data_IF_242576194716
#
_entry.id   IF_242576194716
#
_cell.length_a   1.000
_cell.length_b   1.000
_cell.length_c   1.000
_cell.angle_alpha   90.00
_cell.angle_beta   90.00
_cell.angle_gamma   90.00
#
_symmetry.space_group_name_H-M   'P 1'
#
loop_
_entity.id
_entity.type
_entity.pdbx_description
1 polymer ?
#
# COMPACT_ATOMS: atom_id res chain seq x y z
N UNK A 1 -20.59 -15.87 23.42
CA UNK A 1 -19.25 -14.98 23.11
C UNK A 1 -19.01 -13.78 23.21
N UNK A 2 -18.56 -13.08 23.72
CA UNK A 2 -17.93 -12.27 23.71
C UNK A 2 -17.18 -11.53 22.57
N UNK A 3 -17.73 -10.45 21.48
CA UNK A 3 -16.49 -9.73 20.86
C UNK A 3 -15.32 -9.32 21.01
N UNK A 4 -15.31 -8.44 22.56
CA UNK A 4 -13.92 -8.33 23.09
C UNK A 4 -12.56 -9.10 23.07
N UNK A 5 -13.10 -10.34 23.04
CA UNK A 5 -11.70 -11.42 23.29
C UNK A 5 -11.13 -11.25 21.96
N UNK A 6 -11.53 -11.05 20.91
CA UNK A 6 -10.74 -11.11 19.57
C UNK A 6 -9.34 -10.11 19.84
N UNK A 7 -9.54 -8.86 20.34
CA UNK A 7 -8.53 -7.85 20.27
C UNK A 7 -7.64 -7.98 21.24
N UNK A 8 -7.63 -9.45 22.14
CA UNK A 8 -6.44 -9.48 23.23
C UNK A 8 -5.29 -10.60 23.03
N UNK A 9 -5.70 -11.53 21.67
CA UNK A 9 -4.64 -12.67 21.75
C UNK A 9 -4.56 -12.87 20.84
N UNK A 10 -3.81 -11.30 20.23
CA UNK A 10 -3.11 -11.15 18.99
C UNK A 10 -1.81 -10.50 19.75
N UNK A 11 -1.90 -9.89 21.08
CA UNK A 11 -1.34 -8.73 21.59
C UNK A 11 -0.13 -9.50 22.73
N UNK A 12 -0.37 -10.92 22.83
CA UNK A 12 0.56 -11.44 24.08
C UNK A 12 1.70 -12.62 23.41
N UNK A 13 1.65 -12.80 22.41
CA UNK A 13 2.84 -13.87 21.47
C UNK A 13 3.62 -12.69 20.96
N UNK A 14 4.88 -12.95 21.08
CA UNK A 14 5.80 -12.03 20.30
C UNK A 14 5.05 -12.46 18.27
N UNK A 15 4.51 -11.09 17.58
CA UNK A 15 4.40 -11.98 16.35
C UNK A 15 4.75 -11.08 15.00
N UNK A 16 5.71 -11.94 14.56
CA UNK A 16 6.46 -11.60 13.78
C UNK A 16 7.95 -11.10 13.81
N UNK A 17 8.11 -9.76 13.67
CA UNK A 17 9.68 -9.28 13.96
C UNK A 17 10.44 -9.76 15.06
N UNK A 18 9.39 -9.78 15.92
CA UNK A 18 9.76 -9.93 17.68
C UNK A 18 9.67 -11.23 18.13
N UNK A 19 9.53 -12.50 17.65
CA UNK A 19 9.60 -13.66 17.20
C UNK A 19 11.16 -14.61 17.40
N UNK A 20 12.21 -13.08 16.91
CA UNK A 20 13.13 -13.83 17.19
C UNK A 20 13.70 -15.24 15.64
N UNK A 21 12.64 -15.19 14.77
CA UNK A 21 13.16 -15.82 14.28
C UNK A 21 13.78 -15.90 12.72
N UNK A 22 14.51 -16.48 12.22
CA UNK A 22 15.11 -16.07 10.75
C UNK A 22 14.01 -16.01 9.75
N UNK A 23 13.90 -14.65 9.21
CA UNK A 23 12.97 -14.54 7.74
C UNK A 23 13.36 -15.76 6.78
N UNK A 24 12.32 -16.45 6.06
CA UNK A 24 12.98 -17.33 4.39
C UNK A 24 12.50 -16.91 3.16
N UNK A 25 11.35 -16.67 3.08
CA UNK A 25 11.17 -15.83 2.15
C UNK A 25 9.87 -14.72 2.30
N UNK A 26 9.45 -13.46 1.88
CA UNK A 26 8.25 -12.89 2.00
C UNK A 26 7.09 -14.00 0.78
N UNK A 27 5.99 -14.44 1.16
CA UNK A 27 5.19 -15.13 0.01
C UNK A 27 4.17 -14.75 -0.36
N UNK A 28 3.87 -13.33 0.15
CA UNK A 28 2.93 -12.23 -0.65
C UNK A 28 2.59 -11.18 0.21
N UNK A 29 1.82 -10.34 -0.52
CA UNK A 29 1.59 -9.10 0.39
C UNK A 29 -0.25 -8.81 0.68
N UNK A 30 -0.09 -8.19 1.35
CA UNK A 30 -1.65 -7.32 1.70
C UNK A 30 -1.74 -5.91 2.41
N UNK A 31 -2.42 -5.40 1.88
CA UNK A 31 -3.18 -4.00 2.02
C UNK A 31 -4.04 -4.21 3.83
N UNK A 32 -3.78 -3.65 4.92
CA UNK A 32 -4.44 -4.05 6.25
C UNK A 32 -4.22 -2.41 6.77
N UNK A 33 -5.55 -1.68 6.83
CA UNK A 33 -5.73 -0.40 7.48
C UNK A 33 -5.18 0.59 6.71
N UNK A 34 -4.83 0.22 5.22
CA UNK A 34 -3.83 1.63 4.27
C UNK A 34 -2.57 1.23 4.50
N UNK A 35 -1.67 0.04 5.26
CA UNK A 35 -0.79 0.30 5.22
C UNK A 35 -0.39 -1.37 4.71
N UNK A 36 0.68 -1.47 3.58
CA UNK A 36 1.51 -2.48 2.85
C UNK A 36 2.20 -3.57 4.04
N UNK A 37 1.49 -4.62 4.79
CA UNK A 37 1.96 -5.96 4.86
C UNK A 37 2.56 -6.87 4.30
N UNK A 38 3.05 -7.53 4.80
CA UNK A 38 4.67 -8.49 3.93
C UNK A 38 3.90 -9.73 4.76
N UNK A 39 3.27 -10.45 3.79
CA UNK A 39 3.32 -12.10 4.92
C UNK A 39 4.57 -13.30 5.00
N UNK A 40 5.22 -12.99 5.87
CA UNK A 40 6.11 -13.70 6.10
C UNK A 40 6.43 -14.92 6.42
N UNK A 41 7.16 -15.80 5.77
CA UNK A 41 7.24 -17.31 6.13
C UNK A 41 9.18 -17.46 7.13
N UNK A 42 9.16 -17.88 7.98
CA UNK A 42 10.11 -18.00 8.91
C UNK A 42 10.61 -19.51 8.66
N UNK A 43 12.38 -19.02 9.08
CA UNK A 43 12.85 -20.54 8.92
C UNK A 43 12.40 -21.50 9.91
N UNK A 44 12.14 -22.63 9.65
CA UNK A 44 11.73 -24.23 10.44
C UNK A 44 10.34 -23.78 11.65
N UNK A 45 9.15 -22.78 10.81
CA UNK A 45 8.13 -22.79 11.06
C UNK A 45 7.45 -22.54 10.11
N UNK A 46 5.77 -23.42 9.86
CA UNK A 46 5.38 -23.56 8.83
C UNK A 46 3.90 -22.29 8.86
N UNK A 47 3.80 -21.67 10.10
CA UNK A 47 2.98 -20.61 10.08
C UNK A 47 3.87 -19.06 9.81
N UNK A 48 2.91 -18.40 8.93
CA UNK A 48 3.49 -17.09 8.72
C UNK A 48 2.79 -15.85 9.29
N UNK A 49 3.21 -14.99 9.45
CA UNK A 49 2.99 -13.52 10.13
C UNK A 49 3.09 -12.66 9.26
N UNK A 50 2.05 -11.90 9.54
CA UNK A 50 2.41 -10.50 8.79
C UNK A 50 3.55 -8.79 9.38
N UNK A 51 3.80 -8.89 8.63
CA UNK A 51 5.03 -7.73 9.13
C UNK A 51 5.09 -6.60 8.55
N UNK A 52 4.59 -5.11 9.39
CA UNK A 52 4.83 -4.06 8.07
C UNK A 52 5.64 -3.91 7.16
N UNK A 53 5.44 -3.70 6.21
CA UNK A 53 6.95 -3.36 4.84
C UNK A 53 7.47 -2.19 5.48
N UNK A 54 7.33 -1.37 6.41
CA UNK A 54 8.12 -0.05 7.14
C UNK A 54 9.50 -1.21 7.64
N UNK A 55 9.11 -1.92 8.92
CA UNK A 55 10.01 -2.54 9.41
C UNK A 55 11.10 -3.72 8.71
N UNK A 56 9.89 -4.74 7.53
CA UNK A 56 11.07 -5.30 6.99
C UNK A 56 11.89 -4.86 5.68
N UNK A 57 11.54 -3.53 5.35
CA UNK A 57 12.76 -2.71 4.39
C UNK A 57 13.95 -2.62 5.32
N UNK A 58 13.91 -1.92 6.73
CA UNK A 58 15.38 -1.56 7.13
C UNK A 58 15.53 -2.90 8.12
N UNK A 59 15.33 -4.15 8.37
CA UNK A 59 15.76 -4.94 8.81
C UNK A 59 16.38 -6.07 7.93
N UNK A 60 15.30 -6.65 6.40
CA UNK A 60 15.48 -7.30 5.83
C UNK A 60 15.57 -7.15 4.70
N UNK A 61 16.20 -5.81 4.09
CA UNK A 61 15.93 -4.96 2.54
C UNK A 61 16.22 -5.99 1.38
N UNK A 62 17.47 -6.73 1.21
CA UNK A 62 17.57 -7.67 0.55
C UNK A 62 16.18 -8.74 -0.05
N UNK A 63 15.85 -8.77 1.17
CA UNK A 63 14.47 -10.24 1.26
C UNK A 63 12.96 -9.69 0.27
N UNK A 64 13.19 -8.31 0.73
CA UNK A 64 12.10 -7.49 0.09
C UNK A 64 12.21 -7.40 -1.35
N UNK A 65 13.73 -6.51 -1.53
CA UNK A 65 14.19 -6.22 -2.69
C UNK A 65 13.96 -7.65 -3.80
N UNK A 66 14.22 -8.71 -3.67
CA UNK A 66 14.05 -10.01 -4.51
C UNK A 66 12.70 -10.58 -4.31
N UNK A 67 12.02 -10.29 -3.54
CA UNK A 67 10.45 -9.89 -3.62
C UNK A 67 9.89 -9.89 -4.85
N UNK A 68 10.16 -8.25 -4.95
CA UNK A 68 10.05 -7.07 -6.07
C UNK A 68 10.30 -7.62 -7.31
N UNK A 69 11.54 -8.52 -7.18
CA UNK A 69 12.77 -8.02 -8.78
C UNK A 69 11.82 -10.09 -9.45
N UNK A 70 11.23 -10.65 -8.74
CA UNK A 70 10.49 -11.90 -8.82
C UNK A 70 9.16 -11.59 -9.29
N UNK A 71 8.51 -10.41 -8.85
CA UNK A 71 7.33 -10.10 -9.28
C UNK A 71 6.70 -8.51 -10.14
N UNK A 72 7.97 -8.01 -10.23
CA UNK A 72 7.81 -6.92 -11.41
C UNK A 72 7.28 -6.93 -13.05
N UNK A 73 6.64 -6.59 -13.11
CA UNK A 73 5.76 -6.32 -14.78
C UNK A 73 6.00 -5.14 -15.06
N UNK A 74 6.38 -4.72 -16.31
CA UNK A 74 6.47 -3.19 -16.82
C UNK A 74 4.88 -3.56 -18.11
N UNK A 75 4.18 -2.89 -17.15
CA UNK A 75 3.39 -2.43 -18.45
C UNK A 75 3.26 -1.23 -19.73
N UNK A 76 2.82 -1.86 -21.04
CA UNK A 76 3.47 -0.69 -21.72
C UNK A 76 1.91 0.46 -21.83
N UNK A 77 2.31 1.50 -22.33
CA UNK A 77 1.21 2.71 -22.44
C UNK A 77 0.79 2.13 -23.36
N UNK A 78 0.49 1.36 -24.13
CA UNK A 78 -0.55 0.82 -25.40
C UNK A 78 -1.93 0.04 -24.87
N UNK A 79 -1.65 -0.40 -23.72
CA UNK A 79 -2.77 -1.49 -22.80
C UNK A 79 -3.64 -0.67 -22.51
N UNK A 80 -4.10 0.53 -22.48
CA UNK A 80 -5.74 1.56 -22.58
C UNK A 80 -6.71 0.64 -23.59
N UNK A 81 -6.74 -0.20 -23.83
CA UNK A 81 -8.52 -0.85 -23.98
C UNK A 81 -9.28 -1.23 -22.75
N UNK A 82 -9.95 -0.45 -21.83
CA UNK A 82 -11.20 -0.85 -21.41
C UNK A 82 -12.40 0.92 -21.25
N UNK A 83 -13.16 0.54 -22.27
CA UNK A 83 -14.28 1.74 -22.02
C UNK A 83 -14.67 2.31 -21.18
N UNK A 84 -14.63 3.55 -20.16
CA UNK A 84 -16.13 3.93 -19.88
C UNK A 84 -16.67 5.15 -20.47
N UNK A 85 -17.27 5.00 -21.33
CA UNK A 85 -18.78 5.77 -21.96
C UNK A 85 -19.47 6.19 -20.95
N UNK A 86 -19.17 7.72 -20.44
CA UNK A 86 -19.93 8.51 -19.65
C UNK A 86 -19.85 9.62 -20.45
N UNK A 87 -21.09 9.78 -20.99
CA UNK A 87 -21.44 10.83 -21.63
C UNK A 87 -21.89 11.72 -20.53
N UNK A 88 -20.98 13.30 -20.18
CA UNK A 88 -21.22 14.34 -19.21
C UNK A 88 -21.05 14.94 -19.85
N UNK A 89 -21.90 15.68 -20.70
CA UNK A 89 -22.44 17.39 -20.79
C UNK A 89 -21.14 18.05 -19.50
N UNK A 90 -20.32 18.59 -20.02
CA UNK A 90 -19.64 20.03 -19.60
C UNK A 90 -19.45 20.78 -20.18
N UNK A 91 -20.38 22.10 -20.60
CA UNK A 91 -19.98 23.12 -21.05
C UNK A 91 -19.02 24.04 -20.24
N UNK A 92 -17.92 23.79 -20.46
CA UNK A 92 -17.11 25.28 -20.59
C UNK A 92 -17.43 26.05 -21.51
N UNK A 93 -18.18 27.02 -21.33
CA UNK A 93 -17.81 28.17 -21.96
C UNK A 93 -16.75 29.25 -21.77
N UNK A 94 -16.09 29.57 -22.27
CA UNK A 94 -14.73 30.43 -22.84
C UNK A 94 -15.18 31.75 -22.57
N UNK A 95 -15.52 32.62 -21.63
CA UNK A 95 -15.49 34.25 -22.08
C UNK A 95 -14.08 34.75 -20.62
N UNK A 96 -13.03 34.77 -20.90
CA UNK A 96 -12.89 35.84 -20.53
C UNK A 96 -12.65 36.92 -19.30
N UNK A 97 -11.30 36.94 -18.52
CA UNK A 97 -10.83 37.86 -17.34
C UNK A 97 -9.94 38.63 -18.51
N UNK A 98 -9.90 39.92 -18.21
CA UNK A 98 -9.54 40.60 -16.63
C UNK A 98 -10.62 42.04 -16.47
N UNK A 99 -10.77 42.18 -15.43
CA UNK A 99 -10.55 43.84 -15.21
C UNK A 99 -10.63 43.71 -13.25
N UNK A 100 -9.77 43.89 -12.81
CA UNK A 100 -9.27 44.61 -11.06
C UNK A 100 -9.22 45.86 -11.37
N UNK A 101 -10.33 46.55 -10.41
CA UNK A 101 -9.80 47.81 -9.96
C UNK A 101 -8.57 48.72 -10.01
N UNK A 102 -8.55 49.36 -10.60
CA UNK A 102 -7.62 50.76 -9.78
C UNK A 102 -8.36 52.02 -9.62
N UNK A 103 -8.85 52.11 -8.11
CA UNK A 103 -9.41 53.19 -7.59
C UNK A 103 -8.81 53.79 -6.46
N UNK A 104 -7.51 54.88 -6.89
CA UNK A 104 -7.66 56.11 -6.48
C UNK A 104 -7.45 56.22 -4.59
N UNK A 105 -6.63 57.09 -3.91
CA UNK A 105 -6.64 58.38 -3.93
C UNK A 105 -5.65 59.09 -3.05
N UNK A 106 -4.58 60.28 -3.94
CA UNK A 106 -3.36 61.40 -2.82
C UNK A 106 -4.71 62.33 -3.27
#
# INVERSE_FOLDING_TARGET
>A
MDPSQTKTYLEEQPLGVDRGLQPLRIIGVCDWSGELMFLMQWKGCDQADLVPAKVANIRWPELVISFYEQRIEFKDASDHEDTMDLDSDNGYETTSSPSKERSSKA
#
